data_IF_414014832343
#
_entry.id   IF_414014832343
#
_cell.length_a   1.000
_cell.length_b   1.000
_cell.length_c   1.000
_cell.angle_alpha   90.00
_cell.angle_beta   90.00
_cell.angle_gamma   90.00
#
_symmetry.space_group_name_H-M   'P 1'
#
loop_
_entity.id
_entity.type
_entity.pdbx_description
1 polymer ?
#
# COMPACT_ATOMS: atom_id res chain seq x y z
N UNK A 1 -12.89 39.63 10.69
CA UNK A 1 -11.63 39.06 11.47
C UNK A 1 -11.60 37.88 12.13
N UNK A 2 -11.05 36.85 12.48
CA UNK A 2 -11.91 36.01 13.44
C UNK A 2 -11.21 36.52 14.89
N UNK A 3 -11.60 36.52 15.66
CA UNK A 3 -11.05 36.40 16.92
C UNK A 3 -10.29 35.42 17.42
N UNK A 4 -9.22 36.32 18.50
CA UNK A 4 -8.25 34.73 19.09
C UNK A 4 -9.54 33.76 19.73
N UNK A 5 -10.56 33.85 20.40
CA UNK A 5 -11.11 33.05 21.10
C UNK A 5 -11.69 31.68 19.92
N UNK A 6 -12.42 32.07 18.75
CA UNK A 6 -12.88 31.79 17.82
C UNK A 6 -11.96 31.08 17.14
N UNK A 7 -10.64 31.67 17.18
CA UNK A 7 -9.56 30.57 16.66
C UNK A 7 -9.15 29.34 17.30
N UNK A 8 -8.85 29.48 18.65
CA UNK A 8 -9.01 28.72 19.73
C UNK A 8 -9.77 27.31 19.54
N UNK A 9 -11.23 27.53 19.43
CA UNK A 9 -12.53 26.72 18.81
C UNK A 9 -12.31 26.37 17.71
N UNK A 10 -11.83 26.96 16.71
CA UNK A 10 -11.62 26.26 15.59
C UNK A 10 -10.66 25.43 16.16
N UNK A 11 -9.14 25.06 16.14
CA UNK A 11 -7.97 24.85 16.54
C UNK A 11 -8.48 23.63 17.37
N UNK A 12 -9.60 23.22 18.69
CA UNK A 12 -9.90 22.41 18.88
C UNK A 12 -10.95 21.50 18.29
N UNK A 13 -11.54 22.07 17.14
CA UNK A 13 -12.40 21.40 16.45
C UNK A 13 -11.66 20.90 15.37
N UNK A 14 -10.64 21.02 14.86
CA UNK A 14 -9.81 20.38 14.23
C UNK A 14 -8.79 19.65 15.10
N UNK A 15 -8.11 19.40 16.06
CA UNK A 15 -7.80 18.60 16.45
C UNK A 15 -8.18 17.27 17.14
N UNK A 16 -9.92 17.59 17.58
CA UNK A 16 -11.11 16.73 17.38
C UNK A 16 -11.11 15.81 16.47
N UNK A 17 -11.46 16.55 15.37
CA UNK A 17 -12.20 15.89 13.96
C UNK A 17 -10.49 15.42 13.42
N UNK A 18 -9.07 15.22 14.10
CA UNK A 18 -8.19 14.92 13.72
C UNK A 18 -8.01 13.12 14.13
N UNK A 19 -7.85 13.31 15.59
CA UNK A 19 -8.37 12.75 16.24
C UNK A 19 -9.04 11.56 15.58
N UNK A 20 -10.36 11.83 15.66
CA UNK A 20 -12.13 10.97 15.43
C UNK A 20 -11.38 10.41 13.83
N UNK A 21 -11.03 11.17 13.01
CA UNK A 21 -10.74 10.89 11.64
C UNK A 21 -9.18 9.74 11.15
N UNK A 22 -8.51 9.58 11.95
CA UNK A 22 -6.96 8.82 12.08
C UNK A 22 -7.39 7.51 12.37
N UNK A 23 -6.72 6.60 11.41
CA UNK A 23 -6.84 5.21 11.59
C UNK A 23 -6.27 4.81 13.31
N UNK A 24 -7.17 3.76 14.02
CA UNK A 24 -6.18 3.27 15.25
C UNK A 24 -5.12 2.35 14.97
N UNK A 25 -4.14 2.32 16.35
CA UNK A 25 -2.95 1.71 16.61
C UNK A 25 -3.17 0.50 15.56
N UNK A 26 -4.37 -0.28 16.29
CA UNK A 26 -4.62 -1.88 15.75
C UNK A 26 -4.46 -1.73 14.18
N UNK A 27 -5.32 -1.02 13.25
CA UNK A 27 -5.90 -0.77 11.80
C UNK A 27 -4.28 -0.60 11.82
N UNK A 28 -3.26 0.49 12.01
CA UNK A 28 -2.18 0.65 11.94
C UNK A 28 -0.82 -0.74 11.50
N UNK A 29 -1.13 -1.14 12.59
CA UNK A 29 -0.43 -2.67 13.11
C UNK A 29 -0.72 -3.45 12.01
N UNK A 30 -1.86 -3.78 11.98
CA UNK A 30 -2.79 -4.86 10.68
C UNK A 30 -2.04 -4.53 9.80
N UNK A 31 -2.00 -3.38 9.57
CA UNK A 31 -1.86 -3.06 7.66
C UNK A 31 0.42 -3.13 7.48
N UNK A 32 0.58 -3.24 8.39
CA UNK A 32 1.93 -2.71 8.38
C UNK A 32 2.61 -4.54 8.74
N UNK A 33 2.21 -5.07 9.38
CA UNK A 33 2.24 -6.56 9.14
C UNK A 33 1.69 -7.41 7.37
N UNK A 34 0.64 -7.01 7.38
CA UNK A 34 0.29 -7.26 5.68
C UNK A 34 1.17 -6.80 4.83
N UNK A 35 1.21 -5.58 4.96
CA UNK A 35 2.53 -5.37 3.87
C UNK A 35 4.12 -5.96 3.82
N UNK A 36 4.47 -5.89 5.42
CA UNK A 36 5.53 -7.14 5.81
C UNK A 36 5.75 -8.60 5.02
N UNK A 37 4.57 -8.81 5.21
CA UNK A 37 4.64 -10.14 4.60
C UNK A 37 4.12 -10.12 3.14
N UNK A 38 3.25 -8.96 2.69
CA UNK A 38 3.58 -9.33 1.31
C UNK A 38 4.91 -9.10 0.19
N UNK A 39 5.92 -8.19 1.17
CA UNK A 39 7.31 -7.75 1.12
C UNK A 39 8.20 -8.99 1.40
N UNK A 40 7.93 -9.63 2.27
CA UNK A 40 8.83 -11.04 2.57
C UNK A 40 8.19 -12.09 1.12
N UNK A 41 7.12 -12.15 0.67
CA UNK A 41 6.79 -12.91 -0.34
C UNK A 41 7.53 -12.31 -1.78
N UNK A 42 7.09 -11.15 -1.88
CA UNK A 42 8.08 -10.81 -3.11
C UNK A 42 9.38 -10.88 -3.47
N UNK A 43 9.71 -10.54 -2.17
CA UNK A 43 11.02 -10.45 -2.03
C UNK A 43 11.96 -12.06 -1.42
N UNK A 44 11.03 -12.85 -1.70
CA UNK A 44 11.50 -14.56 -1.30
C UNK A 44 12.28 -14.67 -2.51
N UNK A 45 13.74 -15.57 -2.10
CA UNK A 45 14.75 -16.06 -2.61
C UNK A 45 14.56 -17.08 -3.81
N UNK A 46 13.42 -17.68 -3.78
CA UNK A 46 12.42 -18.71 -5.04
C UNK A 46 11.68 -17.69 -5.94
N UNK A 47 11.72 -16.42 -5.61
CA UNK A 47 10.42 -15.33 -6.49
C UNK A 47 11.82 -15.18 -8.01
N UNK A 48 10.90 -15.17 -8.71
CA UNK A 48 11.57 -14.71 -10.03
C UNK A 48 12.34 -13.40 -10.39
N UNK A 49 11.87 -12.63 -8.81
CA UNK A 49 11.84 -11.00 -8.67
C UNK A 49 13.33 -10.83 -7.95
N UNK A 50 13.77 -11.91 -6.82
CA UNK A 50 14.85 -12.42 -6.22
C UNK A 50 15.98 -11.57 -6.86
N UNK A 51 16.37 -12.19 -8.67
CA UNK A 51 17.30 -11.84 -9.47
C UNK A 51 17.72 -9.72 -9.09
N UNK A 52 16.17 -9.30 -9.25
CA UNK A 52 15.94 -7.77 -9.51
C UNK A 52 16.18 -7.41 -8.37
N UNK A 53 16.40 -7.86 -6.84
CA UNK A 53 16.72 -7.45 -5.65
C UNK A 53 15.36 -6.55 -5.27
N UNK A 54 14.34 -7.19 -5.22
CA UNK A 54 12.77 -6.33 -5.03
C UNK A 54 12.92 -5.56 -3.33
N UNK A 55 13.00 -4.71 -3.52
CA UNK A 55 12.06 -3.20 -2.40
C UNK A 55 11.09 -2.56 -2.36
N UNK A 56 10.62 -3.39 -0.72
CA UNK A 56 9.16 -3.00 -0.55
C UNK A 56 8.86 -2.09 0.07
N UNK A 57 8.11 -1.09 -0.09
CA UNK A 57 8.34 0.30 0.58
C UNK A 57 6.34 0.88 0.76
N UNK A 58 5.93 1.13 1.69
CA UNK A 58 5.03 1.79 1.83
C UNK A 58 4.92 3.50 1.32
N UNK A 59 3.96 3.82 0.72
CA UNK A 59 3.90 5.17 0.12
C UNK A 59 2.53 6.00 1.24
N UNK A 60 2.58 7.28 0.21
CA UNK A 60 1.16 8.09 0.35
C UNK A 60 1.19 8.53 1.58
N UNK A 61 -0.61 8.52 2.27
CA UNK A 61 -1.28 8.52 3.24
C UNK A 61 -0.41 7.98 4.62
N UNK A 62 -0.30 6.79 4.36
CA UNK A 62 0.19 5.71 5.29
C UNK A 62 1.60 6.52 5.77
N UNK A 63 2.63 6.66 5.04
CA UNK A 63 3.69 6.93 5.13
C UNK A 63 3.71 8.75 6.19
N UNK A 64 3.20 9.21 5.20
CA UNK A 64 3.27 10.64 6.29
C UNK A 64 2.21 11.02 7.49
N UNK A 65 1.52 9.21 7.89
CA UNK A 65 1.01 9.98 8.96
C UNK A 65 -0.46 10.42 8.90
N UNK A 66 -1.37 10.39 7.45
CA UNK A 66 -2.44 11.15 7.20
C UNK A 66 -3.72 9.77 6.37
N UNK A 67 -2.98 8.97 6.89
CA UNK A 67 -4.29 7.83 6.41
C UNK A 67 -5.42 8.06 7.51
N UNK A 68 -6.65 8.42 6.96
CA UNK A 68 -7.79 8.53 7.72
C UNK A 68 -9.10 6.92 7.39
N UNK A 69 -9.56 6.62 8.62
CA UNK A 69 -10.60 5.70 9.07
C UNK A 69 -11.67 5.76 7.49
N UNK A 70 -12.49 4.72 7.32
CA UNK A 70 -13.39 4.75 6.16
C UNK A 70 -14.85 5.48 6.80
N UNK A 71 -14.97 6.71 6.36
CA UNK A 71 -16.19 7.39 6.54
C UNK A 71 -17.40 6.64 6.43
N UNK A 72 -17.37 5.98 5.39
CA UNK A 72 -18.92 5.36 4.78
C UNK A 72 -18.25 3.73 5.32
N UNK A 73 -19.27 2.82 5.79
CA UNK A 73 -19.19 1.15 6.04
C UNK A 73 -18.49 0.53 4.94
N UNK A 74 -18.91 1.05 3.66
CA UNK A 74 -18.31 0.33 2.87
C UNK A 74 -17.24 0.67 1.76
N UNK A 75 -16.40 1.71 2.57
CA UNK A 75 -15.35 2.45 2.04
C UNK A 75 -14.02 1.62 2.50
N UNK A 76 -12.97 1.01 2.29
CA UNK A 76 -11.29 0.41 2.88
C UNK A 76 -10.40 2.06 3.03
N UNK A 77 -9.73 1.30 4.06
CA UNK A 77 -8.33 2.27 3.85
C UNK A 77 -7.79 2.09 3.02
N UNK A 78 -6.99 2.55 2.02
CA UNK A 78 -6.03 2.56 1.45
C UNK A 78 -4.86 2.67 1.59
N UNK A 79 -3.84 1.53 0.87
CA UNK A 79 -2.54 1.70 1.74
C UNK A 79 -1.51 1.18 0.16
N UNK A 80 -0.75 2.24 0.15
CA UNK A 80 -0.37 2.40 -0.88
C UNK A 80 0.86 1.62 -0.68
N UNK A 81 1.37 1.07 -1.73
CA UNK A 81 3.11 -0.02 -1.76
C UNK A 81 3.77 0.09 -2.68
N UNK A 82 5.30 0.77 -2.85
CA UNK A 82 5.90 0.59 -3.75
C UNK A 82 6.66 -0.98 -3.82
N UNK A 83 6.73 -2.12 -5.08
CA UNK A 83 7.60 -2.58 -5.43
C UNK A 83 8.46 -2.23 -6.22
N UNK A 84 9.70 -1.80 -5.89
CA UNK A 84 11.01 -1.21 -6.78
C UNK A 84 12.08 -2.40 -7.39
N UNK A 85 12.30 -2.54 -7.97
CA UNK A 85 13.35 -3.48 -8.76
C UNK A 85 14.17 -2.68 -9.03
N UNK A 86 15.35 -3.61 -8.66
CA UNK A 86 17.01 -2.84 -8.97
C UNK A 86 16.84 -3.33 -10.03
N UNK A 87 16.27 -2.60 -11.51
CA UNK A 87 16.92 -2.57 -12.78
C UNK A 87 15.79 -3.77 -13.31
N UNK A 88 15.97 -3.71 -14.61
CA UNK A 88 15.16 -4.61 -15.29
C UNK A 88 15.60 -4.88 -16.89
N UNK A 89 14.91 -5.76 -17.35
CA UNK A 89 16.09 -6.16 -18.86
C UNK A 89 15.54 -4.95 -19.64
N UNK A 90 16.38 -4.88 -20.71
CA UNK A 90 16.30 -3.32 -21.53
C UNK A 90 14.83 -3.55 -22.36
N UNK A 91 14.46 -4.98 -23.07
CA UNK A 91 13.83 -4.80 -23.68
C UNK A 91 12.21 -4.87 -23.12
N UNK A 92 12.73 -4.76 -21.53
CA UNK A 92 10.89 -4.93 -21.33
C UNK A 92 10.46 -3.30 -20.71
N UNK A 93 9.07 -3.55 -21.10
CA UNK A 93 7.85 -2.49 -20.47
C UNK A 93 7.64 -2.02 -19.29
N UNK A 94 6.72 -1.37 -18.79
CA UNK A 94 5.91 -1.05 -17.60
C UNK A 94 5.36 -2.67 -17.45
N UNK A 95 4.67 -2.70 -18.46
CA UNK A 95 3.20 -4.06 -18.48
C UNK A 95 4.38 -5.36 -18.01
N UNK A 96 5.36 -5.76 -18.92
CA UNK A 96 6.04 -6.56 -18.50
C UNK A 96 6.86 -6.79 -16.99
N UNK A 97 6.90 -5.59 -16.28
CA UNK A 97 7.44 -5.35 -14.99
C UNK A 97 6.31 -5.66 -14.25
N UNK A 98 4.89 -5.34 -14.70
CA UNK A 98 3.61 -5.38 -13.63
C UNK A 98 3.26 -6.51 -13.65
N UNK A 99 3.18 -7.17 -14.64
CA UNK A 99 3.10 -8.89 -14.94
C UNK A 99 4.24 -9.34 -13.98
N UNK A 100 5.41 -9.77 -14.13
CA UNK A 100 5.75 -10.21 -13.06
C UNK A 100 5.98 -9.97 -12.01
N UNK A 101 5.30 -9.25 -10.95
CA UNK A 101 5.10 -8.86 -9.84
C UNK A 101 3.75 -9.28 -9.53
N UNK A 102 2.44 -9.49 -10.91
CA UNK A 102 1.43 -10.30 -10.67
C UNK A 102 1.12 -11.46 -10.73
N UNK A 103 2.42 -12.12 -11.17
CA UNK A 103 2.42 -13.18 -11.36
C UNK A 103 3.00 -13.91 -10.30
N UNK A 104 4.01 -13.19 -9.50
CA UNK A 104 4.41 -13.99 -8.07
C UNK A 104 3.20 -13.44 -7.34
N UNK A 105 2.37 -12.61 -7.11
CA UNK A 105 0.99 -12.86 -6.28
C UNK A 105 0.22 -13.48 -6.28
N UNK A 106 0.49 -14.20 -7.76
CA UNK A 106 -0.67 -15.03 -8.45
C UNK A 106 -0.57 -16.95 -7.47
N UNK A 107 0.88 -16.81 -7.35
CA UNK A 107 1.77 -17.89 -6.95
C UNK A 107 1.37 -17.91 -5.86
N UNK A 108 0.68 -17.41 -4.96
CA UNK A 108 0.80 -17.68 -3.79
C UNK A 108 -1.26 -17.68 -2.69
N UNK A 109 -1.21 -18.74 -2.85
CA UNK A 109 -2.82 -18.88 -3.12
C UNK A 109 -3.52 -17.62 -1.83
N UNK A 110 -3.02 -16.81 -0.88
CA UNK A 110 -3.88 -16.01 0.13
C UNK A 110 -4.14 -14.84 -0.72
N UNK A 111 -2.75 -14.38 -1.57
CA UNK A 111 -2.80 -13.28 -2.74
C UNK A 111 -3.48 -13.39 -4.03
N UNK A 112 -3.33 -14.54 -4.25
CA UNK A 112 -4.42 -15.39 -5.65
C UNK A 112 -5.79 -14.73 -5.39
N UNK A 113 -6.30 -15.14 -3.87
CA UNK A 113 -7.78 -15.27 -3.73
C UNK A 113 -8.28 -13.91 -2.90
N UNK A 114 -7.39 -12.68 -3.32
CA UNK A 114 -8.07 -11.60 -2.51
C UNK A 114 -6.86 -10.31 -3.75
N UNK A 115 -6.64 -10.66 -4.90
CA UNK A 115 -6.08 -10.39 -5.47
C UNK A 115 -7.68 -9.79 -6.55
N UNK A 116 -7.42 -8.23 -6.98
CA UNK A 116 -8.45 -7.62 -7.42
C UNK A 116 -8.38 -7.90 -8.76
N UNK A 117 -9.31 -7.19 -9.94
CA UNK A 117 -9.56 -6.92 -11.25
C UNK A 117 -7.79 -6.87 -11.51
N UNK A 118 -7.72 -6.78 -12.65
CA UNK A 118 -6.42 -6.53 -13.36
C UNK A 118 -6.38 -4.52 -13.34
N UNK A 119 -5.87 -4.36 -12.68
CA UNK A 119 -5.85 -2.20 -12.18
C UNK A 119 -4.55 -1.92 -13.92
N UNK A 120 -4.69 -0.62 -13.87
CA UNK A 120 -3.78 -0.61 -15.19
C UNK A 120 -2.50 -0.43 -14.47
N UNK A 121 -1.96 0.15 -13.48
CA UNK A 121 -0.75 0.48 -13.13
C UNK A 121 -0.25 -0.32 -11.95
N UNK A 122 -1.06 -0.54 -11.04
CA UNK A 122 -0.89 -1.70 -10.04
C UNK A 122 -1.83 -2.68 -9.45
N UNK A 123 -1.79 -3.44 -8.38
CA UNK A 123 -2.05 -4.88 -8.12
C UNK A 123 -3.13 -4.11 -6.83
N UNK A 124 -4.26 -4.57 -7.18
CA UNK A 124 -4.65 -4.65 -5.18
C UNK A 124 -5.05 -5.58 -4.74
N UNK A 125 -4.56 -5.39 -3.50
CA UNK A 125 -5.23 -7.00 -2.79
C UNK A 125 -6.28 -6.26 -1.60
N UNK A 126 -7.40 -7.07 -1.48
CA UNK A 126 -8.44 -6.81 -1.05
C UNK A 126 -8.51 -7.70 0.56
N UNK A 127 -8.28 -6.90 1.22
CA UNK A 127 -8.64 -7.30 2.67
C UNK A 127 -9.63 -7.51 3.31
N UNK A 128 -10.61 -7.81 3.02
CA UNK A 128 -12.00 -7.46 3.49
C UNK A 128 -12.67 -9.10 4.14
N UNK A 129 -12.27 -9.96 4.56
CA UNK A 129 -12.87 -10.94 4.31
C UNK A 129 -12.49 -11.77 5.80
N UNK A 130 -11.91 -11.51 6.89
CA UNK A 130 -11.39 -12.13 7.89
C UNK A 130 -12.39 -11.35 8.94
N UNK A 131 -13.88 -10.94 8.71
CA UNK A 131 -14.46 -10.48 9.93
C UNK A 131 -14.02 -9.29 10.46
N UNK A 132 -13.20 -9.16 10.65
CA UNK A 132 -12.32 -7.97 11.35
C UNK A 132 -12.20 -6.90 10.87
N UNK A 133 -13.21 -5.90 11.68
CA UNK A 133 -13.28 -4.61 10.99
C UNK A 133 -11.61 -3.59 10.81
N UNK A 134 -11.08 -4.34 11.71
CA UNK A 134 -9.89 -3.47 11.73
C UNK A 134 -9.03 -4.12 10.41
N UNK A 135 -9.32 -4.79 9.81
CA UNK A 135 -8.03 -5.88 8.43
C UNK A 135 -9.42 -5.29 7.23
N UNK A 136 -10.22 -3.94 7.42
CA UNK A 136 -10.58 -3.84 6.01
C UNK A 136 -9.95 -2.31 5.50
N UNK A 137 -9.08 -3.01 4.39
CA UNK A 137 -8.15 -2.10 3.45
C UNK A 137 -7.85 -2.84 2.69
N UNK A 138 -7.65 -1.90 1.36
CA UNK A 138 -6.90 -2.28 0.18
C UNK A 138 -5.22 -2.36 0.37
N UNK A 139 -4.94 -3.34 -0.73
CA UNK A 139 -3.42 -2.35 -0.92
C UNK A 139 -3.23 -2.54 -2.23
N UNK A 140 -2.77 -1.66 -2.68
CA UNK A 140 -2.03 -0.92 -3.60
C UNK A 140 -0.75 -1.30 -4.09
N UNK A 141 -0.47 -2.13 -5.02
CA UNK A 141 0.99 -2.73 -5.25
C UNK A 141 1.28 -1.88 -6.50
N UNK A 142 2.08 -0.79 -6.45
CA UNK A 142 2.86 0.00 -7.70
C UNK A 142 4.49 -0.93 -7.68
N UNK A 143 4.19 -1.54 -8.99
CA UNK A 143 5.53 -2.13 -9.69
C UNK A 143 6.46 -0.43 -10.22
N UNK A 144 7.53 -0.62 -9.97
CA UNK A 144 8.88 0.68 -10.26
C UNK A 144 9.73 0.01 -10.38
N UNK A 145 11.00 0.93 -11.45
CA UNK A 145 12.04 0.52 -11.45
C UNK A 145 13.15 1.76 -11.34
N UNK A 146 14.21 1.09 -10.20
CA UNK A 146 14.89 2.01 -10.29
C UNK A 146 16.27 2.17 -11.11
N UNK A 147 16.04 3.44 -11.64
CA UNK A 147 16.46 3.63 -12.68
C UNK A 147 17.95 4.59 -11.99
N UNK A 148 18.30 4.49 -11.46
CA UNK A 148 19.47 5.57 -10.64
C UNK A 148 21.14 4.80 -10.92
N UNK A 149 21.18 3.07 -11.40
CA UNK A 149 22.09 2.32 -12.09
C UNK A 149 22.51 2.47 -13.03
N UNK A 150 21.73 2.79 -14.09
CA UNK A 150 21.90 3.18 -15.39
C UNK A 150 23.13 4.06 -15.61
N UNK A 151 24.02 4.20 -15.20
CA UNK A 151 25.13 5.12 -16.03
C UNK A 151 25.26 4.43 -17.49
N UNK A 152 24.89 5.87 -18.45
CA UNK A 152 25.10 5.97 -20.10
C UNK A 152 26.40 6.32 -20.10
#
# INVERSE_FOLDING_TARGET
MINLNQKQEIDEILDILGENLSITETQHNAAVQSYKAVGNWLTNEESELARYSPVISPQGSFIIGTTIQSINPDDDIDLDVVCELNGKRPDWTQKDIKELVGDQLRNHKKYESILDDEGRRCWTLKYRENGNPNERYHMDILPAVNTTGYSI
#
